data_IF_376646185903
#
_entry.id   IF_376646185903
#
_cell.length_a   1.000
_cell.length_b   1.000
_cell.length_c   1.000
_cell.angle_alpha   90.00
_cell.angle_beta   90.00
_cell.angle_gamma   90.00
#
_symmetry.space_group_name_H-M   'P 1'
#
loop_
_entity.id
_entity.type
_entity.pdbx_description
1 polymer ?
#
# COMPACT_ATOMS: atom_id res chain seq x y z
N UNK A 1 -91.31 -11.49 -67.06
CA UNK A 1 -91.10 -11.06 -68.28
C UNK A 1 -89.41 -10.69 -67.91
N UNK A 2 -88.65 -11.22 -68.82
CA UNK A 2 -87.05 -11.40 -68.61
C UNK A 2 -86.07 -11.20 -68.44
N UNK A 3 -85.70 -12.67 -68.84
CA UNK A 3 -83.97 -12.57 -69.12
C UNK A 3 -82.74 -11.69 -68.45
N UNK A 4 -82.20 -12.22 -67.58
CA UNK A 4 -80.45 -12.02 -67.85
C UNK A 4 -79.52 -12.88 -67.68
N UNK A 5 -78.63 -12.73 -68.86
CA UNK A 5 -77.67 -13.76 -68.98
C UNK A 5 -76.60 -13.67 -68.30
N UNK A 6 -75.69 -14.38 -67.72
CA UNK A 6 -74.30 -14.81 -67.10
C UNK A 6 -73.21 -14.54 -67.87
N UNK A 7 -72.33 -13.86 -67.74
CA UNK A 7 -71.29 -13.50 -68.00
C UNK A 7 -70.15 -14.07 -67.30
N UNK A 8 -69.26 -15.14 -67.07
CA UNK A 8 -67.95 -15.15 -66.52
C UNK A 8 -66.85 -14.34 -67.08
N UNK A 9 -65.90 -14.07 -66.00
CA UNK A 9 -64.81 -13.11 -67.42
C UNK A 9 -63.63 -14.55 -66.07
N UNK A 10 -62.88 -14.66 -67.34
CA UNK A 10 -61.70 -15.55 -67.20
C UNK A 10 -60.50 -15.81 -66.08
N UNK A 11 -59.93 -16.63 -65.44
CA UNK A 11 -58.90 -16.69 -65.09
C UNK A 11 -57.82 -16.18 -65.44
N UNK A 12 -56.77 -15.32 -64.63
CA UNK A 12 -55.99 -14.71 -64.49
C UNK A 12 -54.38 -15.45 -64.00
N UNK A 13 -53.64 -15.88 -65.30
CA UNK A 13 -52.32 -16.67 -64.68
C UNK A 13 -51.41 -15.88 -63.43
N UNK A 14 -50.70 -16.28 -62.37
CA UNK A 14 -50.27 -16.03 -61.30
C UNK A 14 -49.02 -15.51 -61.87
N UNK A 15 -48.68 -14.33 -61.63
CA UNK A 15 -46.94 -14.14 -61.88
C UNK A 15 -46.17 -14.41 -60.71
N UNK A 16 -44.73 -14.91 -60.92
CA UNK A 16 -44.10 -15.71 -59.58
C UNK A 16 -43.57 -14.68 -58.95
N UNK A 17 -43.68 -14.32 -57.91
CA UNK A 17 -43.12 -13.50 -56.64
C UNK A 17 -42.20 -13.30 -56.01
N UNK A 18 -41.65 -13.26 -57.17
CA UNK A 18 -39.77 -12.65 -57.08
C UNK A 18 -39.29 -11.93 -56.50
N UNK A 19 -39.93 -11.35 -55.42
CA UNK A 19 -39.98 -10.11 -54.57
C UNK A 19 -39.31 -10.89 -53.00
N UNK A 20 -39.82 -11.98 -52.86
CA UNK A 20 -39.65 -12.35 -51.93
C UNK A 20 -38.36 -12.94 -51.47
N UNK A 21 -37.94 -13.55 -52.43
CA UNK A 21 -36.41 -14.12 -52.31
C UNK A 21 -35.31 -13.34 -52.17
N UNK A 22 -35.59 -11.89 -52.67
CA UNK A 22 -34.43 -11.04 -52.93
C UNK A 22 -34.28 -10.28 -51.01
N UNK A 23 -35.53 -10.64 -50.65
CA UNK A 23 -35.52 -9.96 -49.15
C UNK A 23 -34.88 -10.52 -48.18
N UNK A 24 -34.91 -12.21 -48.36
CA UNK A 24 -34.41 -13.57 -47.11
C UNK A 24 -33.32 -13.20 -47.47
N UNK A 25 -32.72 -13.62 -48.90
CA UNK A 25 -31.05 -12.94 -49.26
C UNK A 25 -30.23 -11.82 -48.82
N UNK A 26 -31.11 -11.04 -48.21
CA UNK A 26 -30.89 -9.70 -48.00
C UNK A 26 -30.65 -9.88 -46.07
N UNK A 27 -31.44 -10.99 -45.92
CA UNK A 27 -31.37 -10.64 -44.46
C UNK A 27 -30.33 -11.36 -43.67
N UNK A 28 -29.93 -12.47 -44.63
CA UNK A 28 -28.54 -13.33 -44.02
C UNK A 28 -27.26 -13.04 -44.44
N UNK A 29 -27.04 -12.16 -45.36
CA UNK A 29 -25.86 -11.22 -45.25
C UNK A 29 -25.73 -10.10 -44.15
N UNK A 30 -27.02 -9.90 -44.06
CA UNK A 30 -26.23 -8.59 -42.27
C UNK A 30 -26.31 -9.47 -41.29
N UNK A 31 -26.13 -10.91 -41.19
CA UNK A 31 -26.09 -11.78 -39.97
C UNK A 31 -24.56 -12.17 -40.05
N UNK A 32 -24.05 -11.65 -41.26
CA UNK A 32 -22.70 -11.92 -41.34
C UNK A 32 -21.48 -11.03 -41.44
N UNK A 33 -22.13 -9.98 -40.83
CA UNK A 33 -21.20 -8.86 -39.84
C UNK A 33 -19.90 -9.21 -39.08
N UNK A 34 -18.55 -9.01 -39.55
CA UNK A 34 -17.87 -9.68 -38.71
C UNK A 34 -17.99 -8.75 -37.10
N UNK A 35 -17.84 -9.36 -35.81
CA UNK A 35 -17.96 -8.57 -35.60
C UNK A 35 -16.73 -8.35 -34.87
N UNK A 36 -15.73 -6.95 -35.45
CA UNK A 36 -15.32 -6.12 -35.03
C UNK A 36 -14.97 -6.29 -33.50
N UNK A 37 -14.48 -7.72 -33.09
CA UNK A 37 -13.83 -7.60 -31.65
C UNK A 37 -13.34 -6.49 -31.29
N UNK A 38 -13.31 -5.45 -31.05
CA UNK A 38 -12.25 -4.53 -30.41
C UNK A 38 -10.89 -5.10 -29.47
N UNK A 39 -9.85 -5.31 -29.89
CA UNK A 39 -9.25 -5.75 -29.56
C UNK A 39 -8.85 -4.83 -28.27
N UNK A 40 -9.21 -5.65 -26.59
CA UNK A 40 -8.74 -4.59 -25.96
C UNK A 40 -7.08 -4.18 -25.70
N UNK A 41 -6.98 -2.68 -25.77
CA UNK A 41 -5.39 -2.76 -25.80
C UNK A 41 -5.15 -3.01 -24.50
N UNK A 42 -3.63 -3.80 -24.71
CA UNK A 42 -2.68 -4.75 -24.19
C UNK A 42 -2.82 -3.69 -22.77
N UNK A 43 -2.42 -4.47 -21.80
CA UNK A 43 -2.44 -3.69 -20.45
C UNK A 43 -0.30 -3.51 -20.36
N UNK A 44 -0.06 -2.07 -20.58
CA UNK A 44 -0.26 -0.97 -19.48
C UNK A 44 -1.37 -0.19 -20.35
N UNK A 45 -1.46 -0.06 -21.40
CA UNK A 45 -1.28 0.68 -22.70
C UNK A 45 -2.96 1.95 -22.25
N UNK A 46 -3.94 1.24 -22.13
CA UNK A 46 -5.59 2.07 -22.04
C UNK A 46 -5.68 2.96 -21.02
N UNK A 47 -4.83 2.79 -20.36
CA UNK A 47 -5.24 3.77 -18.89
C UNK A 47 -3.90 4.72 -17.99
N UNK A 48 -4.12 5.77 -17.58
CA UNK A 48 -2.68 5.56 -16.54
C UNK A 48 -3.09 4.91 -15.22
N UNK A 49 -1.95 4.37 -14.96
CA UNK A 49 -1.64 3.43 -13.66
C UNK A 49 -1.39 4.89 -12.28
N UNK A 50 -2.55 4.25 -11.32
CA UNK A 50 -2.83 4.78 -10.53
C UNK A 50 -2.24 4.42 -9.25
N UNK A 51 -0.95 4.82 -8.33
CA UNK A 51 -0.41 4.14 -7.24
C UNK A 51 -0.84 5.07 -5.90
N UNK A 52 -1.60 4.60 -5.31
CA UNK A 52 -2.39 5.51 -4.62
C UNK A 52 -1.48 4.93 -3.18
N UNK A 53 -1.10 6.03 -2.51
CA UNK A 53 0.05 5.89 -1.23
C UNK A 53 -1.56 6.12 -0.32
N UNK A 54 -1.34 5.08 0.76
CA UNK A 54 -2.30 5.04 1.94
C UNK A 54 -1.71 5.61 2.79
N UNK A 55 -1.46 7.10 2.90
CA UNK A 55 -1.12 7.97 3.94
C UNK A 55 -1.25 9.22 3.15
N UNK A 56 -1.17 10.13 4.18
CA UNK A 56 -0.61 11.33 3.41
C UNK A 56 0.64 12.03 3.12
N UNK A 57 0.63 13.41 2.02
CA UNK A 57 1.78 13.27 1.51
C UNK A 57 2.50 13.64 2.35
N UNK A 58 4.12 13.67 2.51
CA UNK A 58 5.21 13.71 2.90
C UNK A 58 5.79 12.78 3.80
N UNK A 59 5.09 11.68 3.94
CA UNK A 59 5.11 10.52 4.71
C UNK A 59 6.00 9.60 3.59
N UNK A 60 6.36 8.67 4.75
CA UNK A 60 7.47 7.51 3.98
C UNK A 60 6.75 6.76 3.15
N UNK A 61 5.55 6.70 2.42
CA UNK A 61 4.91 5.83 1.69
C UNK A 61 4.47 6.74 0.53
N UNK A 62 4.53 8.16 0.69
CA UNK A 62 4.13 9.44 -0.55
C UNK A 62 5.93 9.01 -1.13
N UNK A 63 6.48 9.21 0.12
CA UNK A 63 7.93 9.81 -1.05
C UNK A 63 8.43 8.41 -1.44
N UNK A 64 8.23 7.25 -1.02
CA UNK A 64 8.54 6.20 -1.94
C UNK A 64 7.73 5.91 -2.55
N UNK A 65 6.74 6.48 -3.27
CA UNK A 65 5.76 6.31 -4.20
C UNK A 65 6.52 6.83 -5.55
N UNK A 66 6.59 8.22 -4.81
CA UNK A 66 7.22 9.12 -5.98
C UNK A 66 8.49 8.64 -6.55
N UNK A 67 9.71 7.95 -5.52
CA UNK A 67 11.04 7.85 -5.95
C UNK A 67 10.54 6.69 -7.41
N UNK A 68 9.51 5.71 -6.84
CA UNK A 68 9.15 4.83 -8.02
C UNK A 68 8.62 4.94 -9.22
N UNK A 69 7.59 6.10 -8.98
CA UNK A 69 7.22 6.85 -9.74
C UNK A 69 7.33 6.79 -11.20
N UNK A 70 8.34 8.08 -11.94
CA UNK A 70 9.01 8.51 -12.87
C UNK A 70 9.40 6.79 -13.25
N UNK A 71 10.59 6.30 -12.39
CA UNK A 71 11.01 4.57 -13.19
C UNK A 71 10.15 4.09 -13.61
N UNK A 72 8.74 3.38 -12.68
CA UNK A 72 7.79 2.63 -13.57
C UNK A 72 7.04 3.24 -14.44
N UNK A 73 7.07 4.24 -14.78
CA UNK A 73 6.60 4.88 -15.63
C UNK A 73 7.41 5.09 -17.07
N UNK A 74 9.05 4.82 -17.04
CA UNK A 74 9.62 4.85 -18.49
C UNK A 74 9.81 3.15 -18.09
N UNK A 75 9.92 2.27 -17.40
CA UNK A 75 9.62 0.72 -17.57
C UNK A 75 8.42 0.33 -18.23
N UNK A 76 7.38 0.72 -18.20
CA UNK A 76 5.86 0.28 -17.96
C UNK A 76 5.95 1.21 -19.89
N UNK A 77 6.43 2.33 -20.02
CA UNK A 77 5.59 3.16 -21.23
C UNK A 77 4.54 3.57 -20.95
N UNK A 78 3.64 4.28 -19.45
CA UNK A 78 2.93 4.74 -19.34
C UNK A 78 2.55 5.54 -18.47
N UNK A 79 2.00 6.29 -18.31
CA UNK A 79 1.97 7.50 -17.02
C UNK A 79 1.55 6.90 -15.79
N UNK A 80 2.29 7.27 -14.87
CA UNK A 80 2.03 6.60 -13.20
C UNK A 80 1.70 7.86 -12.77
N UNK A 81 0.28 8.03 -11.73
CA UNK A 81 -0.06 8.82 -10.88
C UNK A 81 0.22 8.20 -9.67
N UNK A 82 0.48 9.45 -9.03
CA UNK A 82 0.20 8.94 -7.17
C UNK A 82 -0.69 9.62 -6.42
N UNK A 83 -1.47 9.51 -6.14
CA UNK A 83 -2.50 9.77 -5.12
C UNK A 83 -2.50 9.27 -3.79
N UNK A 84 -2.40 9.99 -3.10
CA UNK A 84 -2.71 10.23 -1.56
C UNK A 84 -3.93 10.09 -1.18
N UNK A 85 -4.45 8.64 0.02
CA UNK A 85 -5.67 8.65 0.63
C UNK A 85 -5.50 8.24 2.07
N UNK A 86 -4.52 9.25 3.10
CA UNK A 86 -4.97 9.00 4.40
C UNK A 86 -5.97 8.67 4.79
N UNK A 87 -5.79 8.28 6.01
CA UNK A 87 -6.30 8.26 7.32
C UNK A 87 -6.72 6.62 7.95
N UNK A 88 -6.96 6.51 8.85
CA UNK A 88 -7.10 5.24 9.96
C UNK A 88 -6.08 4.29 9.92
N UNK A 89 -4.63 4.88 10.15
CA UNK A 89 -3.97 3.98 10.05
C UNK A 89 -3.75 3.16 8.07
N UNK A 90 -3.95 3.97 7.35
CA UNK A 90 -4.48 3.55 5.81
C UNK A 90 -4.91 2.87 5.22
N UNK A 91 -5.82 2.37 6.36
CA UNK A 91 -7.13 1.18 6.20
C UNK A 91 -8.46 1.92 5.26
N UNK A 92 -8.55 3.68 5.34
CA UNK A 92 -9.27 4.28 4.14
C UNK A 92 -8.60 4.04 2.77
N UNK A 93 -7.66 4.22 2.62
CA UNK A 93 -6.95 4.26 1.01
C UNK A 93 -6.98 2.60 1.07
N UNK A 94 -6.35 1.75 1.70
CA UNK A 94 -6.29 0.31 1.29
C UNK A 94 -8.27 -0.39 0.80
N UNK A 95 -9.37 -0.29 1.64
CA UNK A 95 -10.45 -0.14 1.15
C UNK A 95 -11.16 0.59 -0.08
N UNK A 96 -10.53 1.53 -0.24
CA UNK A 96 -10.61 2.56 -1.92
C UNK A 96 -9.85 1.90 -3.20
N UNK A 97 -8.74 1.30 -2.43
CA UNK A 97 -8.42 0.49 -3.71
C UNK A 97 -9.05 -1.46 -3.75
N UNK A 98 -9.37 -1.92 -2.75
CA UNK A 98 -10.15 -2.67 -2.74
C UNK A 98 -11.05 -2.62 -3.47
N UNK A 99 -11.99 -1.72 -3.38
CA UNK A 99 -13.15 -1.72 -3.94
C UNK A 99 -12.50 -1.49 -5.52
N UNK A 100 -11.73 -0.66 -5.67
CA UNK A 100 -11.61 -0.65 -7.29
C UNK A 100 -11.51 -1.67 -8.31
N UNK A 101 -12.08 -1.10 -9.33
CA UNK A 101 -11.94 -2.25 -10.92
C UNK A 101 -10.14 -3.18 -10.52
N UNK A 102 -10.80 -4.07 -10.68
CA UNK A 102 -9.77 -5.37 -10.96
C UNK A 102 -8.77 -5.61 -12.67
N UNK A 103 -8.81 -4.23 -13.03
CA UNK A 103 -8.19 -3.89 -14.47
C UNK A 103 -6.71 -3.46 -14.66
N UNK A 104 -5.92 -3.59 -13.50
CA UNK A 104 -4.69 -3.12 -13.17
C UNK A 104 -4.03 -1.87 -13.36
N UNK A 105 -5.12 -1.04 -13.38
CA UNK A 105 -4.77 0.20 -13.33
C UNK A 105 -4.88 1.21 -12.18
N UNK A 106 -5.55 0.01 -10.63
CA UNK A 106 -4.77 0.71 -9.66
C UNK A 106 -4.12 0.06 -8.54
N UNK A 107 -3.24 0.53 -7.95
CA UNK A 107 -2.27 -0.28 -6.97
C UNK A 107 -2.47 0.50 -5.72
N UNK A 108 -2.81 -0.21 -4.49
CA UNK A 108 -2.14 0.37 -3.03
C UNK A 108 -0.47 -0.01 -2.86
N UNK A 109 0.19 1.44 -2.14
CA UNK A 109 1.53 1.50 -1.83
C UNK A 109 1.39 1.49 -0.16
N UNK A 110 1.26 0.25 0.48
CA UNK A 110 0.94 0.18 1.74
C UNK A 110 2.49 -0.11 2.78
N UNK A 111 2.35 0.46 4.44
CA UNK A 111 3.02 0.25 5.31
C UNK A 111 2.91 -0.90 6.47
N UNK A 112 3.91 -0.88 7.05
CA UNK A 112 3.36 -2.42 7.97
C UNK A 112 2.36 -2.23 8.60
N UNK A 113 1.47 -1.08 9.20
CA UNK A 113 0.11 -0.72 9.77
C UNK A 113 -0.98 -1.86 9.48
N UNK A 114 -0.72 -2.41 7.63
CA UNK A 114 -1.73 -3.07 7.00
C UNK A 114 -1.45 -4.38 7.71
N UNK A 115 -0.55 -5.23 7.99
CA UNK A 115 -0.53 -5.76 8.95
C UNK A 115 -0.98 -5.62 10.09
N UNK A 116 -1.81 -5.01 10.95
CA UNK A 116 -2.02 -4.90 12.64
C UNK A 116 -3.76 -4.50 11.82
N UNK A 117 -4.08 -3.77 11.10
CA UNK A 117 -5.69 -3.24 10.88
C UNK A 117 -6.15 -4.43 11.06
N UNK A 118 -6.51 -5.40 10.66
CA UNK A 118 -7.73 -6.71 10.66
C UNK A 118 -7.68 -6.79 11.91
N UNK A 119 -6.93 -7.07 13.45
CA UNK A 119 -7.01 -6.88 14.89
C UNK A 119 -7.14 -5.96 15.51
N UNK A 120 -7.39 -4.79 14.90
CA UNK A 120 -7.43 -3.16 15.82
C UNK A 120 -8.58 -2.74 14.68
N UNK A 121 -8.95 -2.92 14.02
CA UNK A 121 -10.24 -2.00 13.55
C UNK A 121 -11.37 -2.70 13.13
N UNK A 122 -12.06 -2.97 14.43
CA UNK A 122 -13.36 -3.92 14.46
C UNK A 122 -14.19 -3.60 12.98
N UNK A 123 -15.12 -4.33 11.84
CA UNK A 123 -15.50 -4.25 10.81
C UNK A 123 -14.99 -3.51 9.58
N UNK A 124 -13.68 -3.22 9.90
CA UNK A 124 -12.53 -3.28 8.35
C UNK A 124 -13.42 -3.43 7.05
N UNK A 125 -13.55 -2.72 6.39
CA UNK A 125 -14.57 -3.47 5.03
C UNK A 125 -13.81 -4.16 3.70
N UNK A 126 -13.31 -4.48 3.83
CA UNK A 126 -11.95 -5.68 3.39
C UNK A 126 -11.34 -6.44 4.13
N UNK A 127 -11.19 -7.14 3.37
CA UNK A 127 -10.40 -8.69 4.03
C UNK A 127 -8.74 -8.21 3.79
N UNK A 128 -7.83 -7.97 4.57
CA UNK A 128 -6.62 -7.45 4.13
C UNK A 128 -5.54 -8.68 3.10
N UNK A 129 -5.75 -10.06 3.41
CA UNK A 129 -5.49 -11.21 2.95
C UNK A 129 -6.07 -11.59 1.46
N UNK A 130 -7.51 -11.42 1.53
CA UNK A 130 -8.74 -11.84 0.64
C UNK A 130 -8.63 -10.77 -0.70
N UNK A 131 -8.70 -9.68 -0.44
CA UNK A 131 -9.48 -8.23 -1.40
C UNK A 131 -8.02 -7.62 -1.87
N UNK A 132 -6.74 -7.60 -1.08
CA UNK A 132 -5.90 -6.79 -1.22
C UNK A 132 -4.25 -7.85 -1.33
N UNK A 133 -4.73 -9.03 -2.20
CA UNK A 133 -3.18 -9.51 -2.51
C UNK A 133 -1.67 -8.69 -2.92
N UNK A 134 -0.64 -8.87 -2.20
CA UNK A 134 0.66 -8.67 -2.47
C UNK A 134 0.98 -8.66 -4.19
N UNK A 135 1.63 -7.13 -4.49
CA UNK A 135 1.99 -7.21 -6.07
C UNK A 135 3.57 -7.81 -6.15
N UNK A 136 4.14 -6.58 -4.67
CA UNK A 136 5.50 -6.51 -5.07
C UNK A 136 5.79 -6.17 -3.24
N UNK A 137 6.79 -7.18 -2.55
CA UNK A 137 7.22 -6.18 -0.99
C UNK A 137 8.44 -5.59 -1.62
N UNK A 138 8.54 -4.05 -1.13
CA UNK A 138 9.36 -2.80 -1.88
C UNK A 138 10.30 -3.10 -1.30
N UNK A 139 10.67 -3.52 0.30
CA UNK A 139 11.64 -3.46 1.49
C UNK A 139 11.31 -3.47 2.78
N UNK A 140 12.12 -3.59 3.41
CA UNK A 140 12.61 -3.33 4.93
C UNK A 140 12.97 -2.09 5.57
N UNK A 141 12.83 -1.67 6.70
CA UNK A 141 13.98 -0.52 7.10
C UNK A 141 13.76 -0.69 8.83
N UNK A 142 14.53 -0.74 9.35
CA UNK A 142 14.49 -0.71 10.35
C UNK A 142 13.69 0.83 10.91
N UNK A 143 12.71 1.12 12.11
CA UNK A 143 12.41 2.06 12.78
C UNK A 143 13.41 2.92 13.69
N UNK A 144 13.81 4.10 13.95
CA UNK A 144 14.57 4.84 15.17
C UNK A 144 13.23 5.57 15.68
N UNK A 145 13.83 5.47 17.00
CA UNK A 145 13.18 6.33 18.16
C UNK A 145 14.29 7.39 17.93
N UNK A 146 13.77 8.69 17.48
CA UNK A 146 14.49 10.13 17.95
C UNK A 146 13.85 10.77 18.92
N UNK A 147 14.63 11.40 19.53
CA UNK A 147 14.34 12.64 20.64
C UNK A 147 14.69 13.80 19.63
N UNK A 148 13.61 15.59 19.98
CA UNK A 148 14.29 16.57 19.65
C UNK A 148 15.30 16.92 20.19
N UNK A 149 16.40 17.85 19.96
CA UNK A 149 17.76 18.19 20.34
C UNK A 149 17.61 19.17 22.06
N UNK A 150 16.66 19.53 22.19
CA UNK A 150 15.86 20.27 23.70
C UNK A 150 15.73 19.02 24.15
N UNK A 151 15.26 18.12 23.90
CA UNK A 151 15.14 17.53 25.25
C UNK A 151 15.79 17.05 26.36
N UNK A 152 15.75 16.53 26.74
CA UNK A 152 16.51 15.68 28.00
C UNK A 152 16.92 14.63 27.79
N UNK A 153 16.63 13.84 27.01
CA UNK A 153 16.84 12.80 26.25
C UNK A 153 18.28 12.86 25.23
N UNK A 154 19.10 12.18 25.23
CA UNK A 154 20.40 12.48 25.20
C UNK A 154 20.71 10.68 24.53
N UNK A 155 20.43 9.58 25.22
CA UNK A 155 20.35 8.01 25.02
C UNK A 155 19.44 7.75 25.11
N UNK A 156 19.07 6.28 24.51
CA UNK A 156 17.54 5.43 24.83
C UNK A 156 17.45 4.61 26.36
N UNK A 157 18.97 4.89 27.11
CA UNK A 157 18.72 4.66 28.34
C UNK A 157 18.06 5.87 28.89
N UNK A 158 18.58 7.14 28.44
CA UNK A 158 17.43 8.50 29.43
C UNK A 158 16.15 7.90 29.23
N UNK A 159 15.72 7.94 28.37
CA UNK A 159 14.42 7.79 27.89
C UNK A 159 13.81 6.59 28.78
N UNK A 160 14.81 5.37 28.94
CA UNK A 160 13.88 4.31 29.21
C UNK A 160 14.00 4.69 30.71
N UNK A 161 14.87 5.38 32.02
CA UNK A 161 15.04 5.75 32.92
C UNK A 161 13.86 6.99 33.46
N UNK A 162 13.62 7.43 32.53
CA UNK A 162 12.44 8.79 32.46
C UNK A 162 11.03 7.84 32.36
N UNK A 163 11.36 7.00 31.81
CA UNK A 163 9.79 6.20 31.14
C UNK A 163 9.75 5.40 32.75
N UNK A 164 10.48 5.08 33.55
CA UNK A 164 10.31 4.58 34.91
C UNK A 164 9.88 5.04 35.77
N UNK A 165 9.43 6.54 35.26
CA UNK A 165 8.75 7.55 37.23
C UNK A 165 7.35 7.85 36.67
N UNK A 166 6.93 8.03 37.59
CA UNK A 166 5.76 8.77 37.43
C UNK A 166 5.19 9.38 36.40
N UNK A 167 6.23 10.39 35.60
CA UNK A 167 5.89 11.41 34.75
C UNK A 167 5.57 10.64 33.31
N UNK A 168 6.65 9.95 33.21
CA UNK A 168 6.69 8.83 32.00
C UNK A 168 7.35 9.22 31.03
N UNK A 169 7.46 9.10 29.65
CA UNK A 169 7.84 9.68 28.24
C UNK A 169 6.80 9.88 26.90
N UNK A 170 6.55 10.91 26.98
CA UNK A 170 5.49 10.81 25.41
C UNK A 170 6.51 10.81 24.10
N UNK A 171 5.95 9.83 23.19
CA UNK A 171 6.11 9.37 21.63
C UNK A 171 5.32 9.65 20.63
N UNK A 172 5.69 10.19 19.75
CA UNK A 172 4.50 10.54 18.54
C UNK A 172 4.87 9.29 17.40
N UNK A 173 3.59 8.65 17.19
CA UNK A 173 3.81 7.55 15.97
C UNK A 173 2.94 8.28 15.25
N UNK A 174 3.30 7.68 13.70
CA UNK A 174 2.26 7.48 12.73
C UNK A 174 1.04 7.33 12.73
N UNK A 175 0.33 7.05 14.06
CA UNK A 175 -0.90 6.91 13.65
C UNK A 175 -0.85 5.39 14.84
N UNK A 176 -2.03 5.29 15.76
CA UNK A 176 -2.63 4.31 16.39
C UNK A 176 -2.80 3.06 15.59
N UNK A 177 -2.13 2.03 16.19
CA UNK A 177 -2.37 0.21 15.22
C UNK A 177 -0.91 0.66 14.32
N UNK A 178 -0.49 1.96 14.29
CA UNK A 178 0.91 1.37 13.40
C UNK A 178 2.01 0.58 14.18
N UNK A 179 2.71 0.08 13.74
CA UNK A 179 3.79 -0.80 14.04
C UNK A 179 4.60 0.05 14.95
N UNK A 180 5.11 0.88 14.59
CA UNK A 180 5.73 2.25 15.97
C UNK A 180 4.74 2.11 17.19
N UNK A 181 3.54 2.32 17.24
CA UNK A 181 2.89 2.19 18.49
C UNK A 181 2.99 0.82 19.06
N UNK A 182 2.58 -0.16 18.07
CA UNK A 182 2.15 -1.56 18.68
C UNK A 182 3.90 -1.98 19.35
N UNK A 183 5.00 -1.48 18.45
CA UNK A 183 6.55 -1.81 18.77
C UNK A 183 6.88 -1.57 20.18
N UNK A 184 6.30 -0.19 20.68
CA UNK A 184 6.37 0.75 21.83
C UNK A 184 5.64 0.19 22.95
N UNK A 185 4.56 -0.05 22.77
CA UNK A 185 3.35 -0.52 23.60
C UNK A 185 3.86 -1.98 24.15
N UNK A 186 4.26 -2.68 23.49
CA UNK A 186 4.83 -4.11 23.67
C UNK A 186 6.15 -3.68 24.66
N UNK A 187 6.84 -3.09 24.69
CA UNK A 187 8.12 -2.64 25.28
C UNK A 187 7.53 -2.19 26.51
N UNK A 188 6.54 -1.03 26.56
CA UNK A 188 6.80 -0.82 27.71
C UNK A 188 5.42 -1.47 28.52
N UNK A 189 4.80 -2.50 28.01
CA UNK A 189 4.39 -3.35 28.57
C UNK A 189 5.16 -4.91 29.19
N UNK A 190 5.67 -4.86 28.94
CA UNK A 190 6.95 -6.03 28.93
C UNK A 190 7.96 -5.79 29.97
N UNK A 191 7.97 -4.31 29.89
CA UNK A 191 9.21 -3.72 30.97
C UNK A 191 8.94 -3.03 31.81
N UNK A 192 7.29 -2.69 32.09
CA UNK A 192 7.06 -1.64 33.14
C UNK A 192 7.09 -0.14 33.21
N UNK A 193 7.04 0.12 32.09
CA UNK A 193 7.91 1.69 31.38
C UNK A 193 6.17 2.53 30.94
N UNK A 194 6.31 3.62 31.80
CA UNK A 194 5.32 4.35 31.44
C UNK A 194 5.96 5.21 30.35
N UNK A 195 5.04 4.78 29.01
CA UNK A 195 5.05 5.67 27.47
C UNK A 195 3.39 6.11 26.93
N UNK A 196 3.83 7.22 26.85
CA UNK A 196 2.40 7.79 26.36
C UNK A 196 2.36 8.37 25.26
N UNK A 197 1.60 7.50 24.62
CA UNK A 197 1.44 7.63 23.12
C UNK A 197 0.80 8.86 22.21
N UNK A 198 1.00 9.71 21.39
CA UNK A 198 0.75 10.66 21.08
C UNK A 198 0.39 10.35 19.62
N UNK A 199 -0.82 10.06 19.06
CA UNK A 199 -1.30 9.12 17.45
C UNK A 199 -1.20 10.45 16.80
N UNK A 200 -0.78 10.45 15.26
CA UNK A 200 -0.47 11.59 14.55
C UNK A 200 -1.02 11.10 13.01
N UNK A 201 -1.70 11.63 12.40
CA UNK A 201 -2.27 11.02 10.72
C UNK A 201 -0.92 10.69 9.58
N UNK A 202 -0.11 10.32 10.37
CA UNK A 202 0.86 9.84 9.48
C UNK A 202 2.42 10.81 9.42
N UNK A 203 3.46 10.42 8.65
CA UNK A 203 4.66 10.35 8.76
C UNK A 203 4.67 12.25 8.78
N UNK A 204 4.04 13.06 7.71
CA UNK A 204 4.30 14.36 7.29
C UNK A 204 4.30 14.70 8.79
N UNK A 205 2.57 14.90 9.04
CA UNK A 205 2.36 15.05 10.58
C UNK A 205 3.03 15.54 11.96
N UNK A 206 3.31 13.71 11.78
CA UNK A 206 4.61 13.81 13.22
C UNK A 206 6.15 14.16 12.76
N UNK A 207 6.71 14.05 11.59
CA UNK A 207 7.93 14.91 11.60
C UNK A 207 7.91 16.47 11.77
N UNK A 208 6.45 17.31 11.20
CA UNK A 208 6.09 18.83 11.45
C UNK A 208 6.36 18.98 13.15
N UNK A 209 5.79 18.46 14.08
CA UNK A 209 5.72 18.06 15.34
C UNK A 209 6.70 17.80 15.93
N UNK A 210 7.72 17.00 15.33
CA UNK A 210 8.70 16.27 16.02
C UNK A 210 9.64 17.48 16.15
N UNK A 211 9.91 17.85 14.56
CA UNK A 211 10.91 18.93 14.43
C UNK A 211 10.71 20.74 15.07
N UNK A 212 9.24 20.46 15.73
CA UNK A 212 9.15 21.79 16.29
C UNK A 212 9.21 21.39 18.08
N UNK A 213 9.48 20.54 18.26
CA UNK A 213 9.66 20.34 19.85
C UNK A 213 8.58 19.90 20.53
N UNK A 214 7.24 19.96 19.92
CA UNK A 214 5.69 19.72 20.25
C UNK A 214 5.40 18.53 20.99
N UNK A 215 6.23 17.52 20.36
CA UNK A 215 6.90 15.68 20.87
C UNK A 215 7.78 15.86 20.89
N UNK A 216 8.52 15.30 22.76
CA UNK A 216 9.71 15.13 23.13
C UNK A 216 10.59 13.94 22.51
N UNK A 217 9.51 12.75 22.07
CA UNK A 217 10.09 11.94 21.06
C UNK A 217 9.64 11.24 20.18
N UNK A 218 9.93 10.56 18.92
CA UNK A 218 8.57 10.31 18.13
C UNK A 218 9.59 8.60 17.45
N UNK A 219 8.61 8.04 17.02
CA UNK A 219 9.32 6.58 16.34
C UNK A 219 8.71 6.61 15.08
N UNK A 220 9.84 6.34 14.15
CA UNK A 220 8.99 6.41 12.53
C UNK A 220 10.54 5.42 11.66
N UNK A 221 10.25 5.09 10.91
CA UNK A 221 11.25 4.09 9.57
C UNK A 221 12.21 5.12 9.48
N UNK A 222 14.04 4.71 9.23
CA UNK A 222 14.93 5.37 9.34
C UNK A 222 14.50 6.33 8.12
N UNK A 223 13.83 5.81 7.24
CA UNK A 223 13.74 6.02 5.52
C UNK A 223 12.87 8.01 5.86
N UNK A 224 12.10 8.24 6.94
CA UNK A 224 11.30 9.02 7.17
C UNK A 224 12.36 10.02 8.12
N UNK A 225 13.22 9.60 8.47
CA UNK A 225 14.10 10.17 10.26
C UNK A 225 15.16 10.62 9.75
N UNK A 226 15.89 10.01 8.82
CA UNK A 226 17.36 10.30 8.77
C UNK A 226 17.69 11.41 8.23
N UNK A 227 17.02 11.76 7.03
CA UNK A 227 17.05 13.13 7.00
C UNK A 227 17.79 14.24 8.03
N UNK A 228 16.68 13.88 8.66
CA UNK A 228 16.50 14.94 9.88
C UNK A 228 17.74 14.57 11.31
N UNK A 229 17.71 13.60 11.16
CA UNK A 229 19.01 12.90 11.96
C UNK A 229 20.55 13.37 11.04
N UNK A 230 20.60 13.48 10.06
CA UNK A 230 21.71 13.60 9.03
C UNK A 230 22.15 15.60 9.11
N UNK A 231 20.67 16.14 9.31
CA UNK A 231 20.79 17.59 9.19
C UNK A 231 21.00 18.14 11.02
N UNK A 232 20.63 16.96 11.96
CA UNK A 232 21.22 17.30 13.50
C UNK A 232 19.87 18.05 13.96
N UNK A 233 18.90 17.92 13.49
CA UNK A 233 17.53 18.20 13.68
C UNK A 233 16.51 17.49 14.57
N UNK A 234 17.06 15.99 14.79
CA UNK A 234 16.65 15.09 15.46
C UNK A 234 17.32 14.20 15.86
N UNK A 235 17.75 13.64 17.09
CA UNK A 235 18.77 12.91 17.88
C UNK A 235 17.84 11.27 17.82
N UNK A 236 19.26 10.69 16.80
CA UNK A 236 18.51 8.97 17.08
C UNK A 236 18.68 8.52 18.63
N UNK A 237 17.92 7.88 19.34
CA UNK A 237 18.35 7.21 20.45
C UNK A 237 18.28 5.33 19.99
N UNK A 238 17.55 4.83 19.54
CA UNK A 238 17.60 3.20 19.47
C UNK A 238 16.81 2.64 17.75
N UNK A 239 17.54 1.87 17.43
CA UNK A 239 16.74 1.03 16.39
C UNK A 239 16.01 0.15 16.86
N UNK A 240 14.72 -0.37 16.03
CA UNK A 240 14.16 -1.33 16.97
C UNK A 240 13.83 -2.72 15.82
N UNK A 241 15.50 -2.91 15.37
CA UNK A 241 15.66 -4.27 14.51
C UNK A 241 16.62 -4.92 15.86
N UNK A 242 16.45 -6.10 15.32
CA UNK A 242 17.77 -6.73 16.36
C UNK A 242 19.07 -6.65 16.10
N UNK A 243 19.40 -6.31 14.72
CA UNK A 243 20.64 -5.59 14.73
C UNK A 243 20.86 -4.75 14.26
N UNK A 244 21.70 -3.76 14.37
CA UNK A 244 22.07 -2.19 14.25
C UNK A 244 21.75 -1.73 11.92
N UNK A 245 21.28 -1.03 11.68
CA UNK A 245 20.84 -0.36 10.73
C UNK A 245 22.41 -0.06 10.07
N UNK A 246 22.67 -0.61 8.83
CA UNK A 246 23.92 0.16 8.31
C UNK A 246 23.71 1.55 7.47
N UNK A 247 22.36 2.25 7.31
CA UNK A 247 22.34 3.51 7.63
C UNK A 247 22.49 4.63 8.84
N UNK A 248 22.45 4.28 10.14
CA UNK A 248 22.85 4.03 11.18
C UNK A 248 23.08 3.38 12.50
N UNK A 249 24.97 3.48 11.48
CA UNK A 249 25.58 2.42 12.10
C UNK A 249 26.05 3.16 13.58
N UNK A 250 26.08 4.40 14.14
CA UNK A 250 26.65 4.26 15.58
C UNK A 250 24.88 3.47 16.64
N UNK A 251 23.96 3.92 15.94
CA UNK A 251 22.78 4.06 17.15
C UNK A 251 22.98 2.26 17.20
N UNK A 252 22.30 2.15 18.86
CA UNK A 252 21.79 0.90 19.12
C UNK A 252 20.89 0.64 18.62
N UNK A 253 20.65 -1.08 18.67
CA UNK A 253 19.24 -1.42 18.91
C UNK A 253 18.42 -1.34 20.27
N UNK A 254 17.10 -1.69 20.41
CA UNK A 254 16.84 -1.64 21.31
C UNK A 254 16.81 -2.85 22.43
N UNK A 255 17.50 -4.07 21.43
CA UNK A 255 17.79 -5.49 22.11
C UNK A 255 19.29 -4.85 22.89
N UNK A 256 20.16 -3.88 22.44
CA UNK A 256 21.61 -3.98 22.47
C UNK A 256 21.47 -2.77 24.20
N UNK A 257 20.20 -2.54 24.13
CA UNK A 257 19.84 -1.55 25.14
C UNK A 257 19.27 -2.77 26.33
N UNK A 258 19.15 -3.31 26.53
CA UNK A 258 18.75 -4.17 27.68
C UNK A 258 17.22 -4.82 27.47
N UNK A 259 17.07 -5.07 26.48
CA UNK A 259 15.56 -5.43 25.69
C UNK A 259 15.74 -6.68 24.93
N UNK A 260 16.32 -7.11 25.22
CA UNK A 260 16.79 -8.91 24.30
C UNK A 260 15.16 -9.70 23.82
N UNK A 261 15.70 -9.75 22.44
CA UNK A 261 14.72 -10.74 21.51
C UNK A 261 13.51 -9.55 21.01
N UNK A 262 13.84 -8.37 20.95
CA UNK A 262 13.13 -7.20 20.45
C UNK A 262 13.73 -6.78 19.24
N UNK A 263 12.71 -6.92 18.14
CA UNK A 263 12.20 -7.05 16.61
C UNK A 263 11.32 -6.85 15.72
N UNK A 264 11.51 -5.28 15.39
CA UNK A 264 9.78 -5.18 15.03
C UNK A 264 10.58 -3.80 13.76
N UNK A 265 10.57 -4.65 12.34
CA UNK A 265 10.97 -4.29 11.11
C UNK A 265 9.48 -3.51 10.52
N UNK A 266 10.22 -2.51 10.04
CA UNK A 266 9.19 -1.94 9.03
C UNK A 266 9.50 -1.94 7.30
N UNK A 267 8.32 -2.10 7.00
CA UNK A 267 8.03 -2.92 5.50
C UNK A 267 7.16 -1.92 4.68
N UNK A 268 7.71 -2.06 3.32
CA UNK A 268 6.60 -1.18 2.57
C UNK A 268 6.28 -2.36 1.34
N UNK A 269 4.49 -2.24 0.99
CA UNK A 269 4.76 -2.99 -0.42
C UNK A 269 3.32 -2.64 -1.33
N UNK A 270 3.43 -3.07 -2.42
CA UNK A 270 1.96 -3.05 -3.34
C UNK A 270 1.37 -4.13 -3.48
N UNK A 271 0.24 -3.37 -3.50
CA UNK A 271 -1.14 -4.41 -3.25
C UNK A 271 -1.74 -4.55 -4.57
N UNK A 272 -2.91 -4.69 -4.80
CA UNK A 272 -3.54 -4.89 -6.37
C UNK A 272 -5.48 -5.34 -5.30
N UNK A 273 -5.84 -5.00 -5.76
CA UNK A 273 -7.52 -5.33 -6.21
C UNK A 273 -7.63 -7.21 -5.99
N UNK A 274 -8.62 -7.90 -5.24
CA UNK A 274 -8.35 -9.13 -5.96
C UNK A 274 -8.81 -9.13 -7.18
N UNK A 275 -8.68 -10.34 -7.65
CA UNK A 275 -9.31 -10.93 -9.18
C UNK A 275 -8.67 -9.93 -10.30
N UNK A 276 -7.41 -9.28 -9.70
CA UNK A 276 -6.75 -8.57 -11.00
C UNK A 276 -6.12 -9.93 -11.56
N UNK A 277 -6.20 -9.61 -12.80
CA UNK A 277 -5.31 -10.67 -13.58
C UNK A 277 -4.10 -10.83 -13.44
N UNK A 278 -3.87 -12.53 -13.59
CA UNK A 278 -2.73 -12.98 -12.31
C UNK A 278 -1.33 -12.03 -13.80
N UNK A 279 -1.76 -12.41 -15.01
CA UNK A 279 -0.81 -11.66 -16.03
C UNK A 279 -0.26 -9.93 -15.83
N UNK A 280 -0.96 -9.44 -15.37
CA UNK A 280 -1.12 -8.27 -15.08
C UNK A 280 -0.34 -7.53 -13.65
N UNK A 281 -0.46 -8.98 -12.94
CA UNK A 281 0.53 -8.65 -11.31
C UNK A 281 1.59 -9.44 -11.51
N UNK A 282 2.11 -10.23 -12.64
CA UNK A 282 3.39 -10.57 -12.90
C UNK A 282 4.40 -9.50 -13.35
N UNK A 283 3.58 -8.83 -14.71
CA UNK A 283 3.89 -7.45 -15.40
C UNK A 283 4.27 -6.61 -14.36
N UNK A 284 3.34 -6.28 -13.55
CA UNK A 284 3.70 -5.13 -12.46
C UNK A 284 4.81 -5.48 -11.42
N UNK A 285 5.08 -6.51 -11.03
CA UNK A 285 5.94 -6.88 -10.29
C UNK A 285 7.48 -7.40 -10.90
N UNK A 286 7.46 -7.26 -11.98
CA UNK A 286 8.76 -7.58 -13.31
C UNK A 286 8.92 -6.12 -13.01
N UNK A 287 7.91 -5.26 -13.29
CA UNK A 287 8.56 -3.59 -13.26
C UNK A 287 8.62 -3.29 -12.20
N UNK A 288 8.29 -3.22 -11.32
CA UNK A 288 9.13 -2.85 -9.95
C UNK A 288 10.24 -3.38 -9.71
N UNK A 289 10.47 -4.85 -9.66
CA UNK A 289 11.57 -5.20 -9.45
C UNK A 289 12.65 -4.75 -10.10
N UNK A 290 12.43 -4.79 -11.27
CA UNK A 290 13.69 -3.65 -12.78
C UNK A 290 14.12 -2.35 -12.01
N UNK A 291 13.03 -1.86 -11.83
CA UNK A 291 12.96 -0.78 -11.50
C UNK A 291 13.67 -0.45 -10.10
N UNK A 292 13.16 -1.32 -8.83
CA UNK A 292 14.62 -1.51 -7.97
C UNK A 292 16.19 -2.42 -7.93
N UNK A 293 16.34 -2.16 -8.74
CA UNK A 293 17.47 -2.69 -9.42
C UNK A 293 17.98 -1.78 -10.01
N UNK A 294 17.43 -0.75 -10.59
CA UNK A 294 18.13 0.19 -10.98
C UNK A 294 19.00 1.60 -9.88
N UNK A 295 19.98 1.78 -10.35
CA UNK A 295 20.80 2.45 -9.37
C UNK A 295 20.51 3.45 -8.66
N UNK A 296 20.03 4.66 -9.22
CA UNK A 296 18.76 5.90 -9.24
C UNK A 296 18.49 5.62 -8.11
N UNK A 297 17.20 4.49 -7.80
CA UNK A 297 16.64 4.11 -7.23
C UNK A 297 16.86 3.20 -5.92
N UNK A 298 17.63 2.13 -6.20
CA UNK A 298 18.17 1.45 -5.43
C UNK A 298 19.03 2.30 -4.50
N UNK A 299 19.86 3.04 -4.93
CA UNK A 299 21.18 3.83 -3.87
C UNK A 299 20.31 5.67 -3.44
N UNK A 300 19.14 5.24 -3.62
CA UNK A 300 18.09 6.47 -2.77
C UNK A 300 17.30 6.09 -1.88
N UNK A 301 16.85 4.67 -2.29
CA UNK A 301 15.79 3.82 -1.41
C UNK A 301 17.08 3.42 0.26
N UNK A 302 18.04 2.91 -0.42
CA UNK A 302 19.27 2.02 0.35
C UNK A 302 19.90 3.30 1.16
N UNK A 303 20.44 4.74 0.98
CA UNK A 303 20.77 5.73 1.65
C UNK A 303 20.17 6.00 2.91
N UNK A 304 18.76 5.90 2.70
CA UNK A 304 17.29 6.30 3.53
C UNK A 304 17.44 4.96 4.42
N UNK A 305 17.96 3.93 4.12
CA UNK A 305 17.99 2.69 4.97
C UNK A 305 16.65 1.63 4.93
N UNK A 306 16.32 1.73 3.15
CA UNK A 306 15.16 0.25 3.32
C UNK A 306 16.51 -0.12 2.62
N UNK A 307 15.96 -1.32 2.62
CA UNK A 307 17.02 -2.54 2.70
C UNK A 307 15.85 -3.35 1.63
N UNK A 308 16.52 -3.16 0.40
CA UNK A 308 15.64 -3.57 -0.61
C UNK A 308 15.27 -4.88 -1.07
N UNK A 309 13.95 -5.31 -1.23
CA UNK A 309 13.76 -6.81 -1.88
C UNK A 309 13.22 -6.76 -3.18
N UNK A 310 13.62 -7.94 -4.06
CA UNK A 310 13.13 -8.04 -4.89
C UNK A 310 12.68 -9.78 -4.95
N UNK A 311 11.17 -9.92 -5.42
CA UNK A 311 11.34 -11.31 -5.12
C UNK A 311 9.64 -11.49 -6.32
N UNK A 312 8.95 -12.42 -5.97
CA UNK A 312 7.76 -13.12 -6.80
C UNK A 312 6.43 -12.32 -5.91
N UNK A 313 6.08 -12.19 -6.81
CA UNK A 313 4.38 -11.88 -5.90
C UNK A 313 4.01 -13.20 -4.73
N UNK A 314 4.39 -14.62 -4.61
CA UNK A 314 4.24 -15.61 -3.99
C UNK A 314 4.67 -14.78 -2.93
N UNK A 315 6.10 -14.60 -2.79
CA UNK A 315 7.16 -14.33 -1.90
C UNK A 315 7.01 -12.73 -1.47
N UNK A 316 6.28 -12.18 -1.58
CA UNK A 316 5.59 -10.62 -0.88
C UNK A 316 4.18 -11.17 -0.51
N UNK A 317 3.93 -12.13 -1.18
CA UNK A 317 2.72 -12.44 -0.21
C UNK A 317 2.90 -12.91 1.03
N UNK A 318 3.75 -14.00 1.00
CA UNK A 318 3.88 -15.11 2.12
C UNK A 318 4.81 -14.05 3.37
N UNK A 319 5.11 -13.12 2.59
CA UNK A 319 5.95 -12.11 4.01
C UNK A 319 5.01 -11.09 4.28
N UNK A 320 3.85 -10.89 3.96
CA UNK A 320 2.48 -9.63 4.03
C UNK A 320 1.70 -11.02 5.27
N UNK A 321 1.33 -11.62 4.96
CA UNK A 321 0.21 -12.54 5.51
C UNK A 321 1.41 -13.64 6.66
N UNK A 322 2.43 -13.38 6.60
CA UNK A 322 2.98 -14.11 8.05
C UNK A 322 2.98 -12.54 8.85
N UNK A 323 3.15 -11.03 8.42
CA UNK A 323 3.57 -10.63 9.05
C UNK A 323 1.69 -10.01 9.97
N UNK A 324 0.83 -10.31 9.06
CA UNK A 324 -0.49 -9.83 9.51
C UNK A 324 -0.83 -11.04 10.32
N UNK A 325 -0.46 -12.53 10.65
CA UNK A 325 -0.65 -13.49 11.74
C UNK A 325 0.37 -13.04 13.08
N UNK A 326 1.44 -12.61 13.22
CA UNK A 326 2.61 -12.38 13.85
C UNK A 326 1.31 -10.83 14.58
N UNK A 327 1.30 -10.08 13.75
CA UNK A 327 0.89 -8.82 14.39
C UNK A 327 -0.26 -9.18 15.05
N UNK A 328 -1.31 -9.83 14.41
CA UNK A 328 -2.30 -10.13 15.02
C UNK A 328 -2.53 -10.85 16.42
N UNK A 329 -1.56 -11.59 16.35
CA UNK A 329 -1.53 -12.60 17.66
C UNK A 329 -0.79 -11.70 18.45
N UNK A 330 0.36 -10.88 18.25
CA UNK A 330 0.60 -10.14 19.22
C UNK A 330 -0.35 -8.89 19.94
N UNK A 331 -1.42 -8.61 19.11
CA UNK A 331 -2.49 -7.58 19.81
C UNK A 331 -3.17 -8.61 20.36
N UNK A 332 -3.97 -9.33 20.14
CA UNK A 332 -4.55 -9.89 20.91
C UNK A 332 -4.43 -10.45 22.22
N UNK A 333 -2.80 -11.50 22.05
CA UNK A 333 -2.71 -11.88 23.22
C UNK A 333 -2.13 -10.84 24.49
N UNK A 334 -1.47 -9.66 24.19
CA UNK A 334 -1.66 -8.18 24.72
C UNK A 334 -2.84 -7.52 24.87
N UNK A 335 -3.98 -7.57 24.36
CA UNK A 335 -5.20 -6.94 24.62
C UNK A 335 -5.03 -5.37 24.11
N UNK A 336 -3.60 -5.15 23.19
CA UNK A 336 -3.80 -3.82 22.97
C UNK A 336 -5.16 -3.29 21.65
N UNK A 337 -5.41 -2.19 22.03
CA UNK A 337 -6.23 -1.33 21.03
C UNK A 337 -5.89 0.28 20.70
N UNK A 338 -6.67 -0.17 19.59
CA UNK A 338 -6.08 1.51 18.81
C UNK A 338 -6.68 2.32 19.63
N UNK A 339 -6.33 3.34 19.80
CA UNK A 339 -6.90 4.62 21.00
C UNK A 339 -8.24 5.29 19.96
#
# INVERSE_FOLDING_TARGET
MSNDRTLQPAAQAGRPRLGALALLLGAWLAIAAPQAHAQATPWPKAQPIRLVAVFPPGGSVDQVARILQPALQRQLGQTVVVENRGGASGSIGAAAVAASPPDGYTFAVVFDSHASLPALIPGLPYDTKRDLPPVALLGTSAMVIAAHPDSPYRTFGDAVAAARTARGVSYGSIGSGSLGHLALALLAKGSSLNLVHVPYKGGGPLMNDALAGHVPTSIGSIFLVKPHIDSKRLRPLAVTTSQRSAALPDVPTIAESGFAGFDAPAWWAVLAPARTPPEVVRQMNEAINAVLRQAEVSQRLAGQGIEIFTGSPEAARAFVEAQVDVWGKVIRDNGIKAD
#
